data_IF_723825565816
#
_entry.id   IF_723825565816
#
_cell.length_a   1.000
_cell.length_b   1.000
_cell.length_c   1.000
_cell.angle_alpha   90.00
_cell.angle_beta   90.00
_cell.angle_gamma   90.00
#
_symmetry.space_group_name_H-M   'P 1'
#
loop_
_entity.id
_entity.type
_entity.pdbx_description
1 polymer ?
#
# COMPACT_ATOMS: atom_id res chain seq x y z
N UNK A 1 13.71 7.82 5.16
CA UNK A 1 12.91 8.77 5.02
C UNK A 1 12.26 9.40 3.86
N UNK A 2 13.17 9.54 2.46
CA UNK A 2 12.56 9.77 1.03
C UNK A 2 11.31 9.47 0.82
N UNK A 3 10.89 7.76 0.59
CA UNK A 3 9.85 7.43 0.04
C UNK A 3 8.47 7.68 -0.23
N UNK A 4 8.33 8.36 1.60
CA UNK A 4 7.48 8.88 1.63
C UNK A 4 6.60 10.03 1.59
N UNK A 5 7.71 11.13 1.30
CA UNK A 5 7.49 12.51 0.31
C UNK A 5 7.45 12.33 -1.36
N UNK A 6 8.02 11.51 -1.75
CA UNK A 6 7.86 10.69 -3.44
C UNK A 6 6.30 10.28 -3.69
N UNK A 7 5.70 9.41 -2.72
CA UNK A 7 4.27 9.02 -2.49
C UNK A 7 3.27 10.31 -2.19
N UNK A 8 3.42 10.96 -1.06
CA UNK A 8 2.97 12.10 -1.10
C UNK A 8 2.34 13.08 -2.41
N UNK A 9 3.35 13.66 -3.02
CA UNK A 9 4.19 14.68 -4.09
C UNK A 9 3.31 14.08 -5.51
N UNK A 10 3.83 13.08 -5.56
CA UNK A 10 3.37 12.48 -7.24
C UNK A 10 1.77 11.95 -7.45
N UNK A 11 1.22 11.45 -6.18
CA UNK A 11 -0.37 10.72 -6.74
C UNK A 11 0.29 9.43 -7.23
N UNK A 12 1.47 9.13 -7.37
CA UNK A 12 2.36 7.60 -7.83
C UNK A 12 1.87 6.41 -7.27
N UNK A 13 0.66 5.81 -7.83
CA UNK A 13 0.51 4.38 -7.71
C UNK A 13 1.82 3.56 -7.23
N UNK A 14 2.77 2.95 -6.44
CA UNK A 14 4.05 1.99 -6.36
C UNK A 14 2.75 1.02 -6.58
N UNK A 15 3.24 0.15 -7.59
CA UNK A 15 3.34 -1.12 -7.39
C UNK A 15 4.16 -2.13 -6.62
N UNK A 16 3.61 -3.03 -5.61
CA UNK A 16 4.62 -3.51 -4.81
C UNK A 16 4.26 -4.88 -5.56
N UNK A 17 5.48 -5.93 -5.75
CA UNK A 17 5.40 -7.17 -5.52
C UNK A 17 6.22 -7.85 -5.14
N UNK A 18 5.44 -8.22 -3.82
CA UNK A 18 6.23 -9.18 -2.75
C UNK A 18 7.16 -9.92 -2.94
N UNK A 19 8.40 -9.96 -2.38
CA UNK A 19 9.50 -10.92 -2.23
C UNK A 19 9.04 -12.58 -2.02
N UNK A 20 8.12 -12.72 -0.84
CA UNK A 20 7.95 -13.70 0.26
C UNK A 20 5.68 -13.55 0.65
N UNK A 21 5.87 -14.82 0.77
CA UNK A 21 4.61 -14.99 0.98
C UNK A 21 4.56 -13.94 2.89
N UNK A 22 3.21 -13.04 2.55
CA UNK A 22 3.12 -11.77 3.80
C UNK A 22 2.06 -11.39 3.89
N UNK A 23 1.42 -10.58 5.07
CA UNK A 23 0.29 -9.88 5.11
C UNK A 23 0.46 -8.18 4.36
N UNK A 24 -0.80 -7.98 3.99
CA UNK A 24 -0.54 -6.45 3.78
C UNK A 24 -0.23 -5.34 4.89
N UNK A 25 -0.22 -5.86 6.19
CA UNK A 25 -0.35 -5.63 7.30
C UNK A 25 1.10 -5.73 7.88
N UNK A 26 1.72 -6.45 6.90
CA UNK A 26 3.71 -6.54 7.57
C UNK A 26 4.52 -5.91 6.41
N UNK A 27 3.67 -5.66 4.96
CA UNK A 27 4.11 -5.16 4.15
C UNK A 27 3.97 -3.63 4.36
N UNK A 28 2.68 -2.83 4.62
CA UNK A 28 2.82 -2.01 5.56
C UNK A 28 3.97 -1.06 6.43
N UNK A 29 3.96 -2.65 7.16
CA UNK A 29 4.78 -1.91 8.49
C UNK A 29 6.13 -2.22 8.12
N UNK A 30 6.93 -2.98 7.06
CA UNK A 30 7.70 -2.47 6.57
C UNK A 30 8.46 -1.59 5.58
N UNK A 31 7.54 -0.68 5.11
CA UNK A 31 7.23 0.28 4.45
C UNK A 31 7.17 1.92 5.40
N UNK A 32 6.77 1.39 6.86
CA UNK A 32 6.73 2.32 7.63
C UNK A 32 5.71 3.10 7.29
N UNK A 33 4.41 2.52 7.06
CA UNK A 33 3.23 3.03 6.14
C UNK A 33 2.24 3.14 7.42
N UNK A 34 0.93 4.19 7.99
CA UNK A 34 -0.04 3.54 8.84
C UNK A 34 -0.80 3.26 7.57
N UNK A 35 -2.01 2.14 8.05
CA UNK A 35 -2.79 1.98 7.38
C UNK A 35 -4.01 2.86 7.40
N UNK A 36 -4.62 3.57 8.29
CA UNK A 36 -5.40 4.68 8.06
C UNK A 36 -5.27 6.09 6.97
N UNK A 37 -4.07 5.86 6.76
CA UNK A 37 -3.53 7.14 5.56
C UNK A 37 -3.99 6.26 4.27
N UNK A 38 -4.10 5.09 3.89
CA UNK A 38 -3.66 4.29 2.68
C UNK A 38 -5.25 3.58 2.28
N UNK A 39 -5.69 3.29 1.46
CA UNK A 39 -6.53 2.59 0.94
C UNK A 39 -5.31 1.21 -0.02
N UNK A 40 -5.45 0.10 0.38
CA UNK A 40 -4.68 -0.76 -0.48
C UNK A 40 -5.76 -1.98 -1.02
N UNK A 41 -5.46 -1.95 -2.33
CA UNK A 41 -5.91 -2.96 -3.34
C UNK A 41 -4.61 -3.88 -3.69
N UNK A 42 -5.43 -4.91 -3.72
CA UNK A 42 -4.50 -6.10 -4.07
C UNK A 42 -5.39 -7.16 -5.26
N UNK A 43 -4.49 -6.78 -6.21
CA UNK A 43 -5.15 -7.64 -7.95
C UNK A 43 -6.64 -6.54 -8.09
N UNK A 44 -6.05 -5.34 -7.55
CA UNK A 44 -7.59 -4.36 -7.79
C UNK A 44 -8.94 -4.41 -6.92
N UNK A 45 -8.89 -5.62 -5.97
CA UNK A 45 -9.41 -5.98 -4.99
C UNK A 45 -9.08 -4.66 -3.37
N UNK A 46 -10.29 -3.84 -2.57
CA UNK A 46 -9.99 -3.80 -1.78
C UNK A 46 -9.52 -4.78 -0.37
N UNK A 47 -8.45 -4.78 0.08
CA UNK A 47 -7.37 -5.41 1.18
C UNK A 47 -7.66 -4.91 2.09
N UNK A 48 -7.46 -6.01 3.35
CA UNK A 48 -7.31 -5.92 4.62
C UNK A 48 -5.96 -5.59 4.95
N UNK A 49 -5.45 -5.73 6.12
CA UNK A 49 -4.80 -5.96 6.71
C UNK A 49 -4.32 -7.03 6.81
N UNK A 50 -5.23 -8.15 6.97
CA UNK A 50 -5.30 -9.40 7.09
C UNK A 50 -4.95 -9.85 6.20
N UNK A 51 -4.98 -9.40 4.97
CA UNK A 51 -4.87 -10.13 3.36
C UNK A 51 -3.38 -10.54 3.39
N UNK A 52 -3.69 -11.72 2.48
CA UNK A 52 -2.58 -12.52 2.06
C UNK A 52 -2.11 -12.14 0.83
N UNK A 53 -0.50 -11.88 0.72
CA UNK A 53 -0.35 -11.80 -0.52
C UNK A 53 0.97 -12.17 -0.90
N UNK A 54 1.40 -12.77 -1.73
CA UNK A 54 2.49 -12.95 -2.80
C UNK A 54 3.47 -12.79 -3.57
N UNK A 55 4.30 -13.22 -4.08
CA UNK A 55 5.20 -12.69 -5.69
C UNK A 55 3.93 -12.36 -6.93
N UNK A 56 3.05 -13.07 -7.21
CA UNK A 56 2.07 -12.62 -7.89
C UNK A 56 1.30 -11.71 -7.74
N UNK A 57 0.83 -11.04 -6.34
CA UNK A 57 0.28 -10.53 -6.12
C UNK A 57 0.51 -9.09 -6.29
N UNK A 58 -0.57 -8.04 -7.13
CA UNK A 58 -0.35 -6.65 -7.75
C UNK A 58 -0.83 -5.86 -6.55
N UNK A 59 0.08 -5.27 -5.42
CA UNK A 59 0.03 -4.60 -4.68
C UNK A 59 -0.30 -3.25 -4.85
N UNK A 60 -1.39 -2.34 -4.65
CA UNK A 60 -1.51 -0.61 -5.10
C UNK A 60 -2.13 -0.28 -3.56
N UNK A 61 -0.94 0.93 -3.37
CA UNK A 61 -1.31 1.39 -2.45
C UNK A 61 -1.68 2.96 -2.85
N UNK A 62 -2.87 3.32 -1.98
CA UNK A 62 -4.03 5.02 -2.67
C UNK A 62 -3.38 5.90 -1.53
N UNK A 63 -2.91 6.77 -1.34
CA UNK A 63 -3.09 7.71 -0.12
C UNK A 63 -4.79 7.70 -0.39
N UNK A 64 -5.26 8.35 1.15
CA UNK A 64 -5.97 8.70 1.11
C UNK A 64 -6.51 10.12 1.31
N UNK A 65 -6.47 10.45 0.20
CA UNK A 65 -6.55 11.89 0.32
C UNK A 65 -8.01 12.14 0.63
N UNK A 66 -8.30 12.67 1.87
CA UNK A 66 -9.24 13.63 1.97
C UNK A 66 -9.79 14.86 1.52
N UNK A 67 -10.20 14.85 0.09
CA UNK A 67 -10.53 15.63 -0.50
C UNK A 67 -11.56 16.22 0.38
N UNK A 68 -12.05 17.29 0.62
CA UNK A 68 -13.33 17.83 1.09
C UNK A 68 -12.56 19.02 2.29
N UNK A 69 -12.75 20.29 1.35
CA UNK A 69 -13.49 21.70 1.75
C UNK A 69 -14.72 21.90 2.08
#
# INVERSE_FOLDING_TARGET
MQKMEELLNTGVFETFSPDKSMTVGDLLKELNLEDKYFGILVDGKKADPNTKIDENSEVVILPHIAGGN
#
